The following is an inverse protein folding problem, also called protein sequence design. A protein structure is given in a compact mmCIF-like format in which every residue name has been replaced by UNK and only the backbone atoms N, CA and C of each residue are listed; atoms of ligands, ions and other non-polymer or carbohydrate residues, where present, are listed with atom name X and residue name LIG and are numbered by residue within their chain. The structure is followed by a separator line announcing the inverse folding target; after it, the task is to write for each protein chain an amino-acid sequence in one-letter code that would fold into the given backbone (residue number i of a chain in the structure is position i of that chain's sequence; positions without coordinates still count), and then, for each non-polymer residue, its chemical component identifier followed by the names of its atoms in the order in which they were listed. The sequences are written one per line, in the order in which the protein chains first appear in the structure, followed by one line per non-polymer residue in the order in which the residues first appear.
data_IF_045569164015
#
_entry.id   IF_045569164015
#
_cell.length_a   1.000
_cell.length_b   1.000
_cell.length_c   1.000
_cell.angle_alpha   90.00
_cell.angle_beta   90.00
_cell.angle_gamma   90.00
#
_symmetry.space_group_name_H-M   'P 1'
#
loop_
_entity.id
_entity.type
_entity.pdbx_description
1 polymer ?
#
# COMPACT_ATOMS: atom_id res chain seq x y z
N UNK A 1 9.47 -8.98 -2.19
CA UNK A 1 7.90 -8.13 -1.62
C UNK A 1 8.00 -7.81 -0.58
N UNK A 2 8.13 -7.62 0.98
CA UNK A 2 7.95 -7.29 2.09
C UNK A 2 9.30 -5.82 1.96
N UNK A 3 10.59 -5.63 1.27
CA UNK A 3 11.18 -4.76 1.08
C UNK A 3 10.71 -3.94 -0.35
N UNK A 4 9.70 -4.20 -0.84
CA UNK A 4 9.44 -3.31 -2.24
C UNK A 4 8.24 -2.53 -1.44
N UNK A 5 7.54 -3.58 -0.75
CA UNK A 5 5.97 -2.90 -0.05
C UNK A 5 7.07 -1.78 0.66
N UNK A 6 7.91 -1.82 1.90
CA UNK A 6 8.20 -0.72 2.73
C UNK A 6 8.66 0.12 1.98
N UNK A 7 9.37 -0.19 0.73
CA UNK A 7 9.66 0.87 -0.03
C UNK A 7 8.32 2.21 -0.63
N UNK A 8 7.62 1.17 -1.05
CA UNK A 8 6.39 1.77 -1.27
C UNK A 8 5.90 2.64 -0.04
N UNK A 9 5.39 2.08 1.06
CA UNK A 9 5.25 2.63 2.32
C UNK A 9 5.92 3.78 2.29
N UNK A 10 7.15 4.12 2.54
CA UNK A 10 8.17 5.07 2.61
C UNK A 10 8.01 6.21 1.57
N UNK A 11 7.81 5.91 0.20
CA UNK A 11 7.46 6.89 -0.69
C UNK A 11 5.87 7.50 -0.30
N UNK A 12 5.21 6.92 0.16
CA UNK A 12 3.58 7.09 0.47
C UNK A 12 3.44 8.63 1.17
N UNK A 13 4.43 8.09 2.34
CA UNK A 13 4.33 8.90 3.64
C UNK A 13 5.25 10.04 3.21
N UNK A 14 6.20 10.34 2.48
CA UNK A 14 7.41 11.01 1.71
C UNK A 14 5.58 12.12 0.35
N UNK A 15 5.03 11.39 -0.13
CA UNK A 15 4.18 11.95 -0.81
C UNK A 15 3.18 12.88 -0.16
N UNK A 16 2.71 12.65 1.15
CA UNK A 16 1.71 12.58 2.28
C UNK A 16 2.68 14.34 2.97
N UNK A 17 3.77 13.99 3.04
CA UNK A 17 4.31 15.01 3.56
C UNK A 17 5.31 16.07 2.72
N UNK A 18 4.98 15.64 1.72
CA UNK A 18 5.47 16.88 0.64
C UNK A 18 4.64 18.52 0.72
N UNK A 19 5.14 19.51 0.29
CA UNK A 19 3.97 20.93 0.77
C UNK A 19 3.34 20.81 -0.63
N UNK A 20 2.21 21.00 -0.29
CA UNK A 20 0.56 21.07 -0.83
C UNK A 20 0.30 21.50 -2.30
N UNK A 21 1.88 21.96 -2.90
CA UNK A 21 1.99 22.69 -4.55
C UNK A 21 1.47 21.69 -5.47
N UNK A 22 2.48 20.57 -5.56
CA UNK A 22 1.50 19.12 -6.18
C UNK A 22 0.41 18.88 -5.86
N UNK A 23 -0.42 18.46 -6.74
CA UNK A 23 -1.53 17.59 -6.35
C UNK A 23 -1.16 16.36 -6.23
N UNK A 24 -1.06 15.18 -4.88
CA UNK A 24 -0.69 14.39 -4.57
C UNK A 24 -1.34 12.95 -4.91
N UNK A 25 -2.57 12.92 -5.24
CA UNK A 25 -3.92 12.10 -5.41
C UNK A 25 -3.32 11.23 -6.28
N UNK A 26 -2.66 11.31 -7.46
CA UNK A 26 -2.46 10.26 -8.38
C UNK A 26 -1.55 9.71 -7.62
N UNK A 27 -0.24 9.94 -7.52
CA UNK A 27 0.89 9.22 -7.12
C UNK A 27 0.24 8.49 -5.61
N UNK A 28 -0.19 8.96 -5.05
CA UNK A 28 -0.79 8.02 -4.00
C UNK A 28 -1.07 6.96 -4.24
N UNK A 29 -2.50 7.45 -4.87
CA UNK A 29 -3.18 5.96 -5.87
C UNK A 29 -2.22 5.38 -6.61
N UNK A 30 -1.15 5.18 -7.13
CA UNK A 30 -0.44 4.43 -7.93
C UNK A 30 0.40 3.41 -6.60
N UNK A 31 0.83 4.43 -5.65
CA UNK A 31 1.47 3.73 -4.83
C UNK A 31 0.92 2.53 -3.77
N UNK A 32 -0.67 3.28 -3.99
CA UNK A 32 -1.19 1.95 -2.94
C UNK A 32 -1.92 1.03 -3.87
N UNK A 33 -1.51 1.00 -5.16
CA UNK A 33 -1.72 -0.11 -6.02
C UNK A 33 -0.52 -0.97 -6.01
N UNK A 34 0.89 -0.15 -6.03
CA UNK A 34 1.58 -1.03 -6.11
C UNK A 34 1.96 -2.09 -4.45
N UNK A 35 1.59 -1.50 -3.82
CA UNK A 35 1.67 -1.95 -2.61
C UNK A 35 0.59 -3.44 -2.58
N UNK A 36 -0.42 -3.20 -2.69
CA UNK A 36 -1.78 -3.79 -3.10
C UNK A 36 -1.02 -5.31 -3.94
N UNK A 37 -0.40 -4.55 -4.53
CA UNK A 37 0.58 -6.32 -5.53
C UNK A 37 0.78 -6.71 -4.96
N UNK A 38 1.95 -6.25 -4.08
CA UNK A 38 2.97 -6.72 -3.34
C UNK A 38 2.28 -7.42 -1.61
N UNK A 39 1.53 -6.98 -1.63
CA UNK A 39 0.56 -7.39 -0.72
C UNK A 39 0.15 -9.08 -0.77
N UNK A 40 -0.65 -9.03 -2.32
CA UNK A 40 -0.55 -10.36 -2.74
C UNK A 40 0.06 -11.14 -3.32
N UNK A 41 1.26 -11.06 -3.25
CA UNK A 41 2.76 -11.73 -3.70
C UNK A 41 2.80 -12.23 -2.48
N UNK A 42 3.09 -11.79 -1.13
CA UNK A 42 3.32 -12.09 -0.06
C UNK A 42 2.29 -13.31 0.10
N UNK A 43 1.48 -13.04 0.03
CA UNK A 43 -0.06 -13.54 0.45
C UNK A 43 -0.02 -14.78 -0.55
N UNK A 44 0.24 -15.17 -1.55
CA UNK A 44 0.30 -16.07 -2.53
C UNK A 44 1.28 -17.14 -2.30
N UNK A 45 2.81 -16.58 -1.92
CA UNK A 45 3.77 -17.02 -1.53
C UNK A 45 3.94 -17.10 0.37
N UNK A 46 3.09 -17.24 0.99
CA UNK A 46 3.06 -17.65 2.63
C UNK A 46 2.60 -19.42 2.63
N UNK A 47 3.98 -19.42 3.12
CA UNK A 47 3.56 -21.22 3.70
C UNK A 47 3.61 -21.70 4.89
N UNK A 48 3.13 -20.48 5.47
CA UNK A 48 2.55 -20.30 6.97
C UNK A 48 1.78 -20.19 7.51
N UNK A 49 0.34 -20.74 8.10
CA UNK A 49 -1.18 -20.37 7.60
C UNK A 49 -0.87 -18.95 8.66
N UNK A 50 -0.03 -18.59 10.07
CA UNK A 50 0.25 -17.21 10.99
C UNK A 50 0.18 -16.40 9.66
N UNK A 51 1.29 -16.32 8.46
CA UNK A 51 1.34 -15.39 8.11
C UNK A 51 0.40 -15.21 6.62
N UNK A 52 -0.18 -16.54 6.84
CA UNK A 52 -1.64 -16.27 5.37
C UNK A 52 -2.47 -15.06 6.03
N UNK A 53 -2.53 -15.32 7.55
CA UNK A 53 -3.60 -14.80 8.34
C UNK A 53 -2.93 -13.07 8.29
N UNK A 54 -1.82 -13.11 8.22
CA UNK A 54 -1.43 -11.59 8.42
C UNK A 54 -1.10 -11.07 6.81
N UNK A 55 -1.16 -11.57 6.09
CA UNK A 55 -1.13 -11.17 4.65
C UNK A 55 -2.72 -10.46 4.23
N UNK A 56 -3.43 -11.46 4.87
CA UNK A 56 -4.85 -11.15 4.24
C UNK A 56 -5.47 -9.78 5.20
N UNK A 57 -5.24 -9.91 6.21
CA UNK A 57 -5.33 -8.19 7.24
C UNK A 57 -4.96 -7.62 6.64
N UNK A 58 -3.21 -7.48 6.13
CA UNK A 58 -2.26 -6.47 5.32
C UNK A 58 -3.10 -5.58 4.15
N UNK A 59 -3.52 -7.07 3.24
CA UNK A 59 -4.67 -6.34 1.97
C UNK A 59 -5.72 -5.75 2.93
N UNK A 60 -6.20 -6.06 3.47
CA UNK A 60 -7.69 -5.20 4.05
C UNK A 60 -7.30 -3.97 4.55
N UNK A 61 -6.00 -3.46 5.00
CA UNK A 61 -5.53 -2.17 5.45
C UNK A 61 -4.95 -1.29 4.06
N UNK A 62 -4.24 -2.29 2.93
CA UNK A 62 -4.29 -1.20 1.92
C UNK A 62 -5.45 -1.09 1.03
N UNK A 63 -6.19 -1.58 1.12
CA UNK A 63 -8.00 -1.19 0.52
C UNK A 63 -8.67 0.07 1.51
N UNK A 64 -8.55 -0.17 2.47
CA UNK A 64 -8.69 0.95 3.24
C UNK A 64 -7.97 2.55 2.89
N UNK A 65 -6.96 2.13 2.97
CA UNK A 65 -5.90 3.19 2.53
C UNK A 65 -6.36 3.36 1.24
N UNK A 66 -6.46 2.98 0.31
CA UNK A 66 -6.87 2.99 -0.97
C UNK A 66 -8.19 3.59 -1.10
N UNK A 67 -9.50 3.36 -0.71
CA UNK A 67 -10.37 4.15 -0.39
C UNK A 67 -10.71 5.26 0.48
N UNK A 68 -9.68 5.72 1.08
CA UNK A 68 -9.20 6.89 1.50
C UNK A 68 -8.86 7.92 0.42
N UNK A 69 -7.67 7.36 -0.43
CA UNK A 69 -6.99 8.04 -1.18
C UNK A 69 -8.13 8.60 -2.89
N UNK A 70 -8.91 7.27 -2.73
CA UNK A 70 -9.43 8.05 -3.84
C UNK A 70 -11.20 8.74 -3.66
N UNK A 71 -11.36 8.85 -2.34
CA UNK A 71 -12.06 10.14 -1.43
C UNK A 71 -11.51 11.29 -1.32
N UNK A 72 -10.10 11.67 -1.64
CA UNK A 72 -9.76 12.98 -1.58
C UNK A 72 -9.23 13.44 -2.92
N UNK A 73 -9.26 12.81 -4.05
CA UNK A 73 -9.42 13.48 -5.20
C UNK A 73 -10.51 14.39 -5.13
#
# INVERSE_FOLDING_TARGET
EIVRFRSHVELFLEALAADGSEPVGKRLGFLVQEMHREANTIGSKANDLTISHVSVALKEEVERIREQVENVE
#
